data_IF_263441171818
#
_entry.id   IF_263441171818
#
_cell.length_a   1.000
_cell.length_b   1.000
_cell.length_c   1.000
_cell.angle_alpha   90.00
_cell.angle_beta   90.00
_cell.angle_gamma   90.00
#
_symmetry.space_group_name_H-M   'P 1'
#
loop_
_entity.id
_entity.type
_entity.pdbx_description
1 polymer ?
#
# COMPACT_ATOMS: atom_id res chain seq x y z
N UNK A 1 7.23 4.76 -22.68
CA UNK A 1 6.86 5.34 -21.00
C UNK A 1 6.16 3.90 -20.48
N UNK A 2 7.26 3.64 -19.57
CA UNK A 2 6.54 2.56 -18.66
C UNK A 2 5.79 3.26 -17.84
N UNK A 3 5.24 2.38 -17.42
CA UNK A 3 4.01 3.03 -15.64
C UNK A 3 5.07 3.51 -14.68
N UNK A 4 6.22 2.65 -14.25
CA UNK A 4 7.05 3.43 -13.56
C UNK A 4 7.70 4.47 -13.93
N UNK A 5 7.89 4.89 -14.91
CA UNK A 5 8.96 5.88 -15.96
C UNK A 5 7.44 7.38 -15.37
N UNK A 6 6.58 6.83 -15.70
CA UNK A 6 5.40 8.28 -15.50
C UNK A 6 5.21 8.58 -13.98
N UNK A 7 5.43 7.17 -13.45
CA UNK A 7 4.91 7.52 -11.62
C UNK A 7 6.18 8.54 -11.63
N UNK A 8 7.45 8.14 -11.51
CA UNK A 8 8.49 8.89 -11.80
C UNK A 8 8.34 10.62 -11.91
N UNK A 9 8.09 10.42 -12.94
CA UNK A 9 7.84 12.21 -13.85
C UNK A 9 6.91 12.82 -12.67
N UNK A 10 5.26 12.32 -12.31
CA UNK A 10 4.35 12.46 -11.54
C UNK A 10 5.21 12.87 -10.05
N UNK A 11 6.09 12.18 -9.49
CA UNK A 11 6.51 12.53 -8.38
C UNK A 11 7.69 13.39 -8.19
N UNK A 12 8.51 13.71 -9.44
CA UNK A 12 9.12 15.02 -9.80
C UNK A 12 8.53 16.11 -10.38
N UNK A 13 7.53 15.95 -10.56
CA UNK A 13 7.05 17.12 -10.90
C UNK A 13 6.92 17.63 -12.46
N UNK A 14 7.40 16.50 -13.19
CA UNK A 14 7.52 16.72 -14.41
C UNK A 14 6.44 16.37 -15.31
N UNK A 15 6.25 16.57 -16.69
CA UNK A 15 5.08 16.46 -17.48
C UNK A 15 5.27 14.68 -17.65
N UNK A 16 3.96 14.09 -17.45
CA UNK A 16 3.74 12.62 -17.83
C UNK A 16 3.07 12.64 -19.76
N UNK A 17 3.10 12.24 -20.27
CA UNK A 17 2.46 12.23 -21.83
C UNK A 17 1.09 11.73 -21.36
N UNK A 18 0.59 11.12 -20.44
CA UNK A 18 -1.14 11.25 -20.05
C UNK A 18 -1.42 11.04 -18.95
N UNK A 19 -2.54 10.90 -18.42
CA UNK A 19 -3.10 11.46 -17.02
C UNK A 19 -2.38 10.06 -16.26
N UNK A 20 -1.64 9.76 -15.58
CA UNK A 20 -1.33 8.97 -14.58
C UNK A 20 -2.37 7.94 -13.66
N UNK A 21 -2.85 6.87 -14.07
CA UNK A 21 -4.01 6.40 -13.57
C UNK A 21 -3.46 5.16 -12.86
N UNK A 22 -4.41 5.03 -11.32
CA UNK A 22 -4.27 4.33 -10.69
C UNK A 22 -5.19 3.91 -9.76
N UNK A 23 -6.25 2.98 -10.43
CA UNK A 23 -7.49 2.66 -9.81
C UNK A 23 -7.01 1.64 -8.66
N UNK A 24 -8.16 1.62 -7.54
CA UNK A 24 -8.44 0.99 -6.50
C UNK A 24 -9.66 -0.41 -6.78
N UNK A 25 -9.15 -1.14 -7.74
CA UNK A 25 -9.94 -2.06 -7.86
C UNK A 25 -9.41 -4.07 -6.98
N UNK A 26 -8.30 -3.55 -6.38
CA UNK A 26 -7.96 -4.47 -5.46
C UNK A 26 -8.93 -4.99 -4.88
N UNK A 27 -9.67 -4.64 -4.00
CA UNK A 27 -10.89 -4.67 -3.13
C UNK A 27 -12.36 -5.53 -4.09
N UNK A 28 -12.36 -5.10 -5.22
CA UNK A 28 -13.47 -5.50 -6.20
C UNK A 28 -12.65 -6.88 -7.27
N UNK A 29 -11.62 -7.05 -7.41
CA UNK A 29 -11.09 -8.43 -7.56
C UNK A 29 -11.02 -9.30 -6.64
N UNK A 30 -10.75 -9.65 -5.28
CA UNK A 30 -10.54 -9.86 -3.94
C UNK A 30 -12.36 -10.84 -3.84
N UNK A 31 -12.76 -9.49 -3.94
CA UNK A 31 -14.57 -9.97 -3.23
C UNK A 31 -14.41 -11.00 -4.38
N UNK A 32 -14.28 -10.96 -5.75
CA UNK A 32 -14.89 -11.84 -6.73
C UNK A 32 -14.48 -12.88 -7.24
N UNK A 33 -13.08 -13.23 -7.07
CA UNK A 33 -11.47 -14.24 -6.36
C UNK A 33 -12.58 -15.07 -5.47
N UNK A 34 -12.84 -14.96 -4.64
CA UNK A 34 -12.85 -15.47 -3.61
C UNK A 34 -14.54 -15.99 -3.70
N UNK A 35 -15.66 -15.54 -4.30
CA UNK A 35 -16.98 -15.64 -5.07
C UNK A 35 -16.90 -16.49 -6.33
N UNK A 36 -15.95 -16.69 -6.54
CA UNK A 36 -15.48 -17.00 -7.94
C UNK A 36 -16.93 -16.61 -9.46
N UNK A 37 -16.92 -15.25 -8.94
CA UNK A 37 -17.81 -14.23 -10.03
C UNK A 37 -16.68 -13.71 -10.91
N UNK A 38 -15.52 -13.64 -10.57
CA UNK A 38 -14.59 -13.05 -11.65
C UNK A 38 -15.43 -13.44 -13.09
N UNK A 39 -15.35 -12.08 -13.72
CA UNK A 39 -15.51 -12.36 -15.58
C UNK A 39 -14.07 -13.34 -15.59
N UNK A 40 -14.73 -13.86 -16.88
CA UNK A 40 -13.63 -15.57 -17.50
C UNK A 40 -12.37 -15.15 -17.96
N UNK A 41 -12.25 -13.65 -18.23
CA UNK A 41 -11.40 -13.30 -18.51
C UNK A 41 -9.65 -13.10 -17.75
N UNK A 42 -10.46 -13.27 -16.18
CA UNK A 42 -9.86 -12.79 -14.87
C UNK A 42 -9.70 -13.92 -14.14
N UNK A 43 -10.31 -15.36 -14.44
CA UNK A 43 -10.65 -16.44 -13.38
C UNK A 43 -9.46 -16.47 -12.76
N UNK A 44 -8.26 -16.77 -14.14
CA UNK A 44 -6.94 -17.86 -13.67
C UNK A 44 -6.08 -16.88 -13.63
N UNK A 45 -5.95 -15.10 -13.62
CA UNK A 45 -5.11 -14.22 -13.36
C UNK A 45 -5.07 -13.77 -12.10
N UNK A 46 -4.02 -13.42 -11.41
CA UNK A 46 -3.30 -13.06 -10.23
C UNK A 46 -3.60 -11.49 -10.38
N UNK A 47 -3.59 -11.01 -9.21
CA UNK A 47 -4.17 -9.24 -8.98
C UNK A 47 -3.09 -8.52 -9.92
N UNK A 48 -1.91 -8.68 -10.07
CA UNK A 48 -0.71 -8.12 -10.93
C UNK A 48 -1.37 -8.43 -12.24
N UNK A 49 -1.09 -9.56 -13.01
CA UNK A 49 -1.83 -9.97 -14.16
C UNK A 49 -2.89 -8.95 -14.72
N UNK A 50 -3.86 -8.57 -14.01
CA UNK A 50 -5.03 -7.80 -14.13
C UNK A 50 -4.32 -6.46 -14.38
N UNK A 51 -3.95 -6.08 -13.60
CA UNK A 51 -3.32 -4.55 -13.91
C UNK A 51 -2.16 -4.68 -15.04
N UNK A 52 -1.32 -4.99 -15.38
CA UNK A 52 -0.80 -5.39 -16.75
C UNK A 52 -2.09 -5.52 -17.93
N UNK A 53 -2.86 -6.31 -17.77
CA UNK A 53 -3.79 -6.82 -18.68
C UNK A 53 -4.39 -5.08 -19.22
N UNK A 54 -5.14 -4.63 -17.77
CA UNK A 54 -5.75 -3.36 -17.84
C UNK A 54 -4.95 -1.92 -18.42
N UNK A 55 -3.86 -1.98 -18.38
CA UNK A 55 -2.44 -1.32 -19.08
C UNK A 55 -2.55 0.15 -17.92
N UNK A 56 -2.57 -0.19 -16.26
CA UNK A 56 -2.79 0.31 -15.34
C UNK A 56 -2.24 0.50 -13.96
N UNK A 57 -1.56 1.26 -13.51
CA UNK A 57 -0.32 1.15 -12.47
C UNK A 57 -1.41 1.02 -11.37
N UNK A 58 -0.28 -0.36 -10.32
CA UNK A 58 -0.93 -0.28 -8.78
C UNK A 58 -0.70 0.49 -8.33
N UNK A 59 -1.54 1.17 -7.00
CA UNK A 59 -1.52 2.04 -6.24
C UNK A 59 -1.03 1.80 -4.91
N UNK A 60 -1.03 0.78 -4.36
CA UNK A 60 -0.28 0.23 -3.33
C UNK A 60 1.21 -0.55 -3.20
N UNK A 61 2.33 0.17 -2.54
CA UNK A 61 3.50 -0.44 -3.05
C UNK A 61 3.65 -2.28 -2.03
N UNK A 62 2.63 -2.20 -1.24
CA UNK A 62 2.69 -3.54 -0.30
C UNK A 62 2.37 -5.03 -0.79
N UNK A 63 1.26 -4.51 -1.80
CA UNK A 63 0.78 -6.19 -2.85
C UNK A 63 1.98 -5.94 -3.62
N UNK A 64 3.04 -5.24 -4.04
CA UNK A 64 4.02 -5.46 -5.32
C UNK A 64 5.39 -5.89 -4.58
N UNK A 65 5.41 -5.17 -3.19
CA UNK A 65 6.67 -5.34 -2.71
C UNK A 65 7.31 -6.44 -1.13
N UNK A 66 5.85 -7.08 -1.09
CA UNK A 66 5.46 -7.20 0.38
C UNK A 66 6.15 -6.42 1.33
N UNK A 67 6.35 -5.65 1.47
CA UNK A 67 6.60 -4.51 2.55
C UNK A 67 5.34 -4.31 3.26
N UNK A 68 5.62 -3.64 4.33
CA UNK A 68 4.42 -2.83 5.20
C UNK A 68 4.37 -1.29 4.57
N UNK A 69 4.84 -0.80 3.52
CA UNK A 69 5.07 0.76 2.75
C UNK A 69 6.53 0.91 2.72
N UNK A 70 6.40 1.90 1.88
CA UNK A 70 7.65 2.50 0.57
C UNK A 70 8.55 3.08 1.66
N UNK A 71 8.60 3.17 3.29
CA UNK A 71 9.20 3.77 4.31
C UNK A 71 9.14 3.47 5.42
N UNK A 72 10.67 2.48 5.83
CA UNK A 72 9.90 2.18 6.83
C UNK A 72 11.01 3.18 7.87
N UNK A 73 10.19 2.59 9.41
CA UNK A 73 10.23 3.61 10.28
C UNK A 73 11.24 3.07 11.34
N UNK A 74 12.85 3.91 11.29
CA UNK A 74 13.02 3.86 12.40
C UNK A 74 13.54 4.72 13.73
N UNK A 75 13.61 4.01 14.98
CA UNK A 75 13.63 4.83 16.05
C UNK A 75 15.13 4.89 16.69
N UNK A 76 15.30 6.26 17.12
CA UNK A 76 16.58 5.94 17.50
C UNK A 76 16.75 5.78 18.92
N UNK A 77 17.85 5.63 19.36
CA UNK A 77 17.91 4.84 20.89
C UNK A 77 17.04 6.16 22.24
N UNK A 78 16.52 6.59 21.55
CA UNK A 78 15.89 7.96 23.28
C UNK A 78 14.54 7.64 22.77
N UNK A 79 13.91 7.10 21.56
CA UNK A 79 12.90 6.63 21.58
C UNK A 79 12.28 5.27 22.03
N UNK A 80 11.22 4.82 23.13
CA UNK A 80 10.94 3.84 23.86
C UNK A 80 9.56 3.37 23.26
N UNK A 81 9.34 2.37 22.74
CA UNK A 81 7.94 1.62 22.00
C UNK A 81 7.36 0.90 23.01
N UNK A 82 6.94 0.83 23.62
CA UNK A 82 5.97 -0.45 25.18
C UNK A 82 4.28 -0.73 24.73
N UNK A 83 4.19 -1.99 24.59
CA UNK A 83 2.92 -2.10 25.21
C UNK A 83 2.51 -2.18 26.15
N UNK A 84 0.91 -1.25 26.03
CA UNK A 84 0.43 -1.42 28.01
C UNK A 84 -0.97 -1.84 27.54
N UNK A 85 -1.20 -3.36 28.84
CA UNK A 85 -2.67 -3.95 28.46
C UNK A 85 -3.32 -3.00 29.89
N UNK A 86 -4.51 -2.72 29.52
CA UNK A 86 -5.63 -1.77 30.54
C UNK A 86 -6.84 -2.69 30.65
N UNK A 87 -7.46 -3.48 31.50
CA UNK A 87 -8.30 -5.00 30.63
C UNK A 87 -9.09 -5.35 29.36
N UNK A 88 -9.26 -4.50 28.51
CA UNK A 88 -9.67 -5.35 27.33
C UNK A 88 -8.91 -4.23 26.57
N UNK A 89 -8.23 -3.48 26.94
CA UNK A 89 -7.79 -1.77 26.39
C UNK A 89 -6.19 -2.62 26.30
N UNK A 90 -5.55 -2.34 24.88
CA UNK A 90 -4.05 -2.81 24.04
C UNK A 90 -3.53 -0.76 23.80
N UNK A 91 -2.81 -0.17 24.71
CA UNK A 91 -2.23 1.17 24.25
C UNK A 91 -0.58 0.64 23.47
N UNK A 92 -0.25 1.02 22.44
CA UNK A 92 1.34 1.56 22.50
C UNK A 92 1.36 2.78 23.03
N UNK A 93 2.64 2.97 24.02
CA UNK A 93 2.97 4.14 24.15
C UNK A 93 4.46 4.10 23.70
N UNK A 94 4.55 5.33 23.13
CA UNK A 94 6.15 5.87 22.46
C UNK A 94 6.40 7.63 23.40
N UNK A 95 7.56 6.47 24.23
CA UNK A 95 7.98 7.37 25.02
C UNK A 95 8.93 8.30 23.58
N UNK A 96 9.07 9.40 23.79
CA UNK A 96 10.14 10.84 23.29
C UNK A 96 10.65 11.61 24.11
N UNK A 97 11.58 12.03 23.69
CA UNK A 97 12.29 13.31 24.46
C UNK A 97 11.42 14.60 24.22
N UNK A 98 10.32 14.28 23.73
CA UNK A 98 9.09 15.66 23.40
C UNK A 98 8.16 15.65 24.67
N UNK A 99 8.15 14.09 25.04
CA UNK A 99 6.28 13.53 25.75
C UNK A 99 6.05 12.25 24.92
N UNK A 100 5.04 11.63 25.47
CA UNK A 100 4.52 10.30 25.58
C UNK A 100 3.72 10.75 24.35
N UNK A 101 3.55 9.63 23.38
CA UNK A 101 2.37 9.61 22.70
C UNK A 101 1.79 8.21 22.75
N UNK A 102 0.12 7.91 23.19
CA UNK A 102 -0.29 7.07 23.19
C UNK A 102 -1.00 6.71 22.16
N UNK A 103 -1.33 5.60 21.88
CA UNK A 103 -2.54 5.44 20.58
C UNK A 103 -2.88 3.83 21.49
#
# INVERSE_FOLDING_TARGET
>A
MTKKEMNLKVFEGEEAPEVFFQPRIEWWYWYNRERGTLPGRYRDMELLDLFDDLDVSIRYIDYFTGLPGAVGMEYSDKVKVKEKVEGERKFTVVETPKGELIT
#
